data_IF_698086873638
#
_entry.id   IF_698086873638
#
_cell.length_a   1.000
_cell.length_b   1.000
_cell.length_c   1.000
_cell.angle_alpha   90.00
_cell.angle_beta   90.00
_cell.angle_gamma   90.00
#
_symmetry.space_group_name_H-M   'P 1'
#
loop_
_entity.id
_entity.type
_entity.pdbx_description
1 polymer ?
#
# COMPACT_ATOMS: atom_id res chain seq x y z
N UNK A 1 4.48 -5.22 -9.59
CA UNK A 1 4.07 -4.16 -9.54
C UNK A 1 3.23 -3.22 -9.75
N UNK A 2 1.95 -2.62 -9.51
CA UNK A 2 0.96 -1.65 -10.03
C UNK A 2 0.86 -0.50 -9.39
N UNK A 3 0.45 0.01 -9.66
CA UNK A 3 0.31 2.27 -9.70
C UNK A 3 -1.30 2.04 -8.80
N UNK A 4 -1.08 2.98 -7.90
CA UNK A 4 -2.76 3.24 -6.87
C UNK A 4 -3.75 2.90 -8.36
N UNK A 5 -3.44 3.91 -9.02
CA UNK A 5 -4.86 3.53 -9.94
C UNK A 5 -5.41 2.19 -10.73
N UNK A 6 -4.18 1.41 -10.89
CA UNK A 6 -4.28 -0.08 -11.12
C UNK A 6 -4.91 -0.66 -10.35
N UNK A 7 -4.78 -0.60 -8.98
CA UNK A 7 -5.09 -1.05 -7.73
C UNK A 7 -6.74 -0.35 -7.67
N UNK A 8 -7.54 0.68 -7.68
CA UNK A 8 -8.58 1.11 -8.07
C UNK A 8 -9.39 0.68 -8.95
N UNK A 9 -8.91 0.62 -10.46
CA UNK A 9 -9.33 -0.18 -11.26
C UNK A 9 -9.45 -1.61 -11.57
N UNK A 10 -8.87 -2.12 -10.37
CA UNK A 10 -9.57 -3.42 -10.13
C UNK A 10 -10.48 -4.20 -9.03
N UNK A 11 -11.02 -4.59 -10.08
CA UNK A 11 -12.60 -4.72 -9.46
C UNK A 11 -12.82 -6.09 -8.76
N UNK A 12 -11.93 -6.83 -8.39
CA UNK A 12 -11.83 -8.22 -7.96
C UNK A 12 -11.88 -7.74 -6.38
N UNK A 13 -12.13 -9.11 -5.56
CA UNK A 13 -11.71 -9.20 -4.29
C UNK A 13 -10.15 -9.19 -3.88
N UNK A 14 -9.73 -8.20 -3.39
CA UNK A 14 -8.66 -8.05 -3.24
C UNK A 14 -8.00 -7.81 -1.61
N UNK A 15 -6.87 -8.19 -1.25
CA UNK A 15 -6.65 -7.81 0.35
C UNK A 15 -5.79 -6.67 -0.06
N UNK A 16 -5.27 -5.71 0.45
CA UNK A 16 -4.36 -5.01 0.92
C UNK A 16 -4.18 -4.90 2.61
N UNK A 17 -2.41 -4.90 2.74
CA UNK A 17 -1.39 -5.08 3.28
C UNK A 17 -0.26 -3.69 3.31
N UNK A 18 -0.94 -2.89 4.71
CA UNK A 18 0.06 -2.15 4.83
C UNK A 18 1.37 -2.76 6.01
N UNK A 19 2.45 -2.26 5.27
CA UNK A 19 3.38 -3.42 6.29
C UNK A 19 4.29 -1.69 6.78
N UNK A 20 4.02 -0.91 6.78
CA UNK A 20 4.38 0.14 7.10
C UNK A 20 4.55 -0.17 9.07
N UNK A 21 5.13 0.84 10.14
CA UNK A 21 4.52 0.57 11.74
C UNK A 21 3.44 0.83 11.91
N UNK A 22 3.04 0.17 13.05
CA UNK A 22 1.21 0.49 13.51
C UNK A 22 1.03 1.83 14.05
N UNK A 23 2.03 2.60 14.13
CA UNK A 23 1.84 4.31 14.37
C UNK A 23 1.75 4.72 12.86
N UNK A 24 2.42 4.37 12.19
CA UNK A 24 1.98 4.97 10.90
C UNK A 24 0.23 4.65 10.49
N UNK A 25 0.44 2.97 10.33
CA UNK A 25 -1.10 3.06 9.67
C UNK A 25 -2.37 3.38 10.55
N UNK A 26 -2.39 3.57 11.92
CA UNK A 26 -3.06 4.43 13.13
C UNK A 26 -3.42 5.39 12.54
N UNK A 27 -2.64 6.48 12.24
CA UNK A 27 -2.36 7.98 11.43
C UNK A 27 -3.58 7.94 10.43
N UNK A 28 -3.34 7.12 9.63
CA UNK A 28 -3.61 7.11 8.08
C UNK A 28 -3.46 5.65 6.96
N UNK A 29 -3.92 5.38 6.46
CA UNK A 29 -3.78 4.22 5.69
C UNK A 29 -5.14 3.76 4.55
N UNK A 30 -4.60 3.22 3.52
CA UNK A 30 -5.63 3.09 2.33
C UNK A 30 -7.19 2.05 3.38
N UNK A 31 -8.20 2.30 2.87
CA UNK A 31 -9.54 1.86 3.03
C UNK A 31 -9.72 0.17 2.76
N UNK A 32 -9.61 -0.80 3.82
CA UNK A 32 -9.70 -1.49 3.83
C UNK A 32 -8.24 -2.37 4.03
N UNK A 33 -7.57 -1.94 4.34
CA UNK A 33 -6.13 -2.03 4.62
C UNK A 33 -6.04 -2.94 6.25
N UNK A 34 -5.08 -4.00 6.08
CA UNK A 34 -4.95 -4.70 7.29
C UNK A 34 -3.54 -4.27 7.41
N UNK A 35 -3.13 -3.96 8.51
CA UNK A 35 -1.68 -3.52 9.48
C UNK A 35 -1.03 -4.94 9.20
N UNK A 36 0.37 -5.28 8.75
CA UNK A 36 1.48 -6.26 8.73
C UNK A 36 2.67 -5.87 8.11
N UNK A 37 3.59 -5.16 9.84
CA UNK A 37 4.78 -4.85 9.55
C UNK A 37 5.39 -5.90 8.90
N UNK A 38 6.08 -4.97 7.71
CA UNK A 38 7.38 -5.48 6.65
C UNK A 38 8.32 -6.68 7.16
N UNK A 39 9.03 -6.49 8.31
CA UNK A 39 9.88 -6.87 9.36
C UNK A 39 9.22 -8.38 9.88
N UNK A 40 7.80 -8.78 10.29
CA UNK A 40 7.38 -9.40 11.09
C UNK A 40 6.89 -10.51 9.87
N UNK A 41 6.86 -9.55 8.79
CA UNK A 41 6.12 -10.34 7.79
C UNK A 41 7.10 -10.99 7.13
N UNK A 42 8.10 -10.80 7.34
CA UNK A 42 9.32 -11.45 6.03
C UNK A 42 10.07 -12.53 7.18
N UNK A 43 9.74 -12.31 8.90
CA UNK A 43 10.31 -13.10 9.22
C UNK A 43 8.94 -14.86 9.67
N UNK A 44 8.10 -14.31 9.11
CA UNK A 44 6.56 -15.30 9.23
C UNK A 44 6.60 -16.06 7.70
N UNK A 45 7.48 -15.42 6.96
CA UNK A 45 7.53 -16.04 5.88
C UNK A 45 8.71 -16.75 5.29
N UNK A 46 9.58 -16.76 6.09
CA UNK A 46 10.83 -17.67 5.61
C UNK A 46 11.15 -19.07 5.78
N UNK A 47 12.03 -19.69 4.29
CA UNK A 47 11.62 -20.76 4.47
C UNK A 47 11.35 -22.04 5.68
N UNK A 48 12.47 -21.72 6.58
CA UNK A 48 12.32 -22.32 8.09
C UNK A 48 11.37 -22.10 8.90
N UNK A 49 10.54 -21.29 8.89
CA UNK A 49 9.57 -20.52 9.68
C UNK A 49 8.51 -21.59 9.25
N UNK A 50 8.05 -22.63 9.70
CA UNK A 50 6.98 -23.57 9.07
C UNK A 50 5.68 -22.95 9.80
N UNK A 51 5.68 -22.46 10.93
CA UNK A 51 4.54 -22.13 11.80
C UNK A 51 3.86 -20.49 10.96
N UNK A 52 5.06 -19.46 10.67
CA UNK A 52 4.69 -18.44 10.37
C UNK A 52 4.24 -18.69 8.87
N UNK A 53 4.60 -19.59 7.98
CA UNK A 53 4.38 -19.77 6.64
C UNK A 53 2.84 -20.46 6.84
N UNK A 54 2.21 -21.37 7.43
CA UNK A 54 1.16 -22.16 7.27
C UNK A 54 0.17 -21.08 8.20
N UNK A 55 0.50 -20.25 9.17
CA UNK A 55 -0.58 -18.71 9.75
C UNK A 55 -0.54 -18.05 8.37
N UNK A 56 0.16 -17.51 7.29
CA UNK A 56 0.05 -17.00 6.34
C UNK A 56 -1.03 -17.60 5.59
N UNK A 57 -0.57 -19.17 5.09
CA UNK A 57 -1.14 -19.80 4.13
C UNK A 57 -2.94 -19.88 4.55
N UNK A 58 -2.99 -19.82 5.86
CA UNK A 58 -4.45 -20.47 6.23
C UNK A 58 -5.18 -18.93 6.11
N UNK A 59 -4.77 -17.70 6.64
CA UNK A 59 -5.41 -16.51 6.74
C UNK A 59 -5.24 -15.71 5.15
N UNK A 60 -4.83 -15.59 4.17
CA UNK A 60 -4.79 -15.27 2.80
C UNK A 60 -5.02 -16.24 1.66
N UNK A 61 -6.03 -16.42 1.13
CA UNK A 61 -6.47 -17.35 0.38
C UNK A 61 -5.34 -17.03 -0.91
N UNK A 62 -4.75 -17.67 -1.78
CA UNK A 62 -4.18 -17.28 -2.99
C UNK A 62 -4.79 -17.30 -4.34
N UNK A 63 -6.41 -17.06 -4.07
CA UNK A 63 -7.53 -17.10 -4.74
C UNK A 63 -7.87 -15.46 -4.96
N UNK A 64 -7.39 -14.68 -4.22
CA UNK A 64 -7.35 -13.12 -3.60
C UNK A 64 -6.12 -12.42 -4.04
N UNK A 65 -6.00 -11.50 -4.91
CA UNK A 65 -4.61 -10.74 -5.05
C UNK A 65 -4.47 -10.29 -3.46
N UNK A 66 -3.02 -10.13 -3.88
CA UNK A 66 -2.25 -9.25 -2.89
C UNK A 66 -2.04 -8.02 -2.74
N UNK A 67 -2.32 -6.86 -2.38
CA UNK A 67 -1.65 -5.46 -2.78
C UNK A 67 -1.06 -5.28 -1.43
N UNK A 68 0.49 -5.03 -1.57
CA UNK A 68 1.44 -4.04 -0.35
C UNK A 68 1.62 -3.12 -0.34
N UNK A 69 1.34 -2.35 0.44
CA UNK A 69 1.58 -0.59 0.83
C UNK A 69 3.17 -0.31 1.53
N UNK A 70 3.79 -0.02 1.29
CA UNK A 70 5.21 0.82 2.28
C UNK A 70 5.05 2.17 1.66
N UNK A 71 6.20 2.81 2.39
CA UNK A 71 6.47 4.25 2.17
C UNK A 71 6.63 4.43 1.14
N UNK A 72 7.45 3.90 0.73
CA UNK A 72 8.10 4.42 -0.95
C UNK A 72 7.91 3.21 -2.20
N UNK A 73 7.59 2.12 -1.70
CA UNK A 73 7.56 1.12 -2.39
C UNK A 73 8.79 -0.29 -2.28
N UNK A 74 9.73 0.26 -1.84
CA UNK A 74 11.15 -0.88 -1.63
C UNK A 74 10.72 -1.87 -1.00
N UNK A 75 10.58 -1.75 0.13
CA UNK A 75 9.89 -2.81 1.10
C UNK A 75 8.83 -3.90 0.82
N UNK A 76 7.89 -3.16 -0.34
CA UNK A 76 6.76 -3.89 -0.62
C UNK A 76 7.42 -4.78 -2.10
N UNK A 77 8.31 -4.76 -2.47
CA UNK A 77 9.19 -4.66 -3.92
C UNK A 77 9.57 -6.50 -3.35
N UNK A 78 10.46 -6.33 -1.92
CA UNK A 78 10.99 -7.68 -1.13
C UNK A 78 9.86 -8.73 -1.03
N UNK A 79 9.06 -8.00 -0.48
CA UNK A 79 7.68 -9.07 -0.29
C UNK A 79 6.73 -9.66 -1.09
N UNK A 80 6.46 -8.84 -2.75
CA UNK A 80 6.00 -9.09 -3.75
C UNK A 80 6.27 -10.73 -4.57
N UNK A 81 8.22 -10.36 -4.38
CA UNK A 81 8.75 -11.62 -4.63
C UNK A 81 8.66 -12.74 -4.17
N UNK A 82 8.82 -12.51 -2.59
CA UNK A 82 8.18 -13.80 -1.27
C UNK A 82 7.10 -14.50 -1.75
N UNK A 83 6.36 -13.44 -1.85
CA UNK A 83 4.81 -14.11 -2.19
C UNK A 83 4.64 -14.56 -3.75
N UNK A 84 5.10 -14.16 -5.02
CA UNK A 84 4.92 -14.99 -5.91
C UNK A 84 5.27 -16.20 -5.97
N UNK A 85 6.87 -15.98 -5.21
CA UNK A 85 7.42 -17.55 -5.12
C UNK A 85 6.83 -19.12 -4.11
N UNK A 86 5.62 -18.03 -3.57
CA UNK A 86 5.07 -18.94 -3.04
C UNK A 86 3.13 -19.26 -3.30
N UNK A 87 3.61 -18.51 -4.35
CA UNK A 87 2.05 -18.58 -5.39
C UNK A 87 0.82 -18.01 -5.65
N UNK A 88 1.35 -16.76 -4.40
CA UNK A 88 0.45 -15.53 -4.94
C UNK A 88 0.12 -14.78 -5.53
N UNK A 89 -0.68 -14.64 -6.54
CA UNK A 89 -0.38 -12.82 -7.22
C UNK A 89 -0.78 -11.68 -6.14
N UNK A 90 0.48 -11.17 -6.06
CA UNK A 90 1.41 -9.91 -5.23
C UNK A 90 1.77 -9.26 -5.82
N UNK A 91 1.26 -7.81 -6.13
CA UNK A 91 1.75 -6.71 -6.33
C UNK A 91 1.88 -5.82 -5.37
N UNK A 92 3.44 -5.10 -5.40
CA UNK A 92 3.63 -3.89 -4.82
C UNK A 92 2.95 -2.16 -5.31
N UNK A 93 2.53 -2.04 -4.43
CA UNK A 93 2.24 -0.78 -4.85
C UNK A 93 2.77 0.56 -5.35
N UNK A 94 3.17 0.77 -6.41
CA UNK A 94 4.14 1.75 -7.15
C UNK A 94 4.24 3.18 -6.07
N UNK A 95 5.36 3.57 -5.81
CA UNK A 95 5.51 4.19 -5.28
C UNK A 95 4.82 4.56 -3.60
N UNK A 96 4.29 3.28 -3.16
CA UNK A 96 3.77 3.48 -1.69
C UNK A 96 2.85 4.38 -1.63
N UNK A 97 2.87 4.70 -0.11
CA UNK A 97 1.95 5.60 0.46
C UNK A 97 1.69 6.56 0.07
N UNK A 98 2.96 7.30 -0.25
CA UNK A 98 3.20 8.49 -0.80
C UNK A 98 2.71 8.85 -2.07
N UNK A 99 2.54 7.80 -2.99
CA UNK A 99 1.90 7.84 -4.35
C UNK A 99 0.22 7.63 -4.11
N UNK A 100 -0.44 6.88 -3.33
CA UNK A 100 -1.63 7.11 -2.16
C UNK A 100 -1.87 8.45 -2.05
N UNK A 101 -1.61 8.98 -1.62
CA UNK A 101 -1.92 10.39 -0.98
C UNK A 101 -1.84 11.55 -2.15
N UNK A 102 -0.51 11.31 -2.87
CA UNK A 102 -0.66 11.99 -4.31
C UNK A 102 -2.02 11.86 -5.20
N UNK A 103 -2.58 10.50 -5.48
CA UNK A 103 -3.73 10.14 -6.62
C UNK A 103 -4.93 10.42 -5.82
N UNK A 104 -5.26 10.49 -4.23
CA UNK A 104 -6.09 10.70 -3.72
C UNK A 104 -6.63 12.19 -3.64
N UNK A 105 -5.76 13.02 -4.00
CA UNK A 105 -5.24 14.56 -3.60
C UNK A 105 -6.03 14.75 -5.63
N UNK A 106 -5.08 13.70 -6.39
CA UNK A 106 -5.87 14.46 -7.47
C UNK A 106 -7.64 14.15 -7.83
N UNK A 107 -7.84 12.55 -7.32
CA UNK A 107 -9.34 12.94 -6.97
C UNK A 107 -10.20 13.63 -6.46
N UNK A 108 -9.92 14.05 -5.49
CA UNK A 108 -10.32 15.32 -4.85
C UNK A 108 -10.34 16.60 -5.85
N UNK A 109 -9.30 16.64 -6.31
CA UNK A 109 -9.61 18.06 -7.18
C UNK A 109 -10.50 17.34 -8.41
N UNK A 110 -10.45 16.58 -8.76
CA UNK A 110 -11.16 15.95 -9.83
C UNK A 110 -12.61 16.49 -9.67
N UNK A 111 -12.99 16.04 -8.48
CA UNK A 111 -14.15 16.20 -8.06
C UNK A 111 -15.03 17.75 -7.48
N UNK A 112 -14.02 18.51 -7.68
CA UNK A 112 -14.24 19.72 -7.29
C UNK A 112 -13.46 20.71 -8.38
N UNK A 113 -13.99 20.44 -9.34
CA UNK A 113 -13.24 21.25 -10.36
C UNK A 113 -14.04 22.52 -10.63
N UNK A 114 -15.04 22.93 -9.92
CA UNK A 114 -15.91 24.06 -10.31
C UNK A 114 -15.68 24.87 -8.66
N UNK A 115 -15.44 24.66 -7.62
CA UNK A 115 -15.33 25.70 -6.36
C UNK A 115 -13.62 25.72 -6.64
N UNK A 116 -13.10 26.87 -6.69
CA UNK A 116 -11.88 27.19 -6.10
C UNK A 116 -10.56 26.67 -6.26
N UNK A 117 -9.99 26.59 -7.91
CA UNK A 117 -9.23 25.52 -8.32
C UNK A 117 -8.12 25.81 -7.40
N UNK A 118 -7.58 26.86 -7.21
CA UNK A 118 -6.15 27.61 -7.19
C UNK A 118 -5.89 27.30 -5.83
N UNK A 119 -7.40 27.56 -4.38
CA UNK A 119 -6.91 27.08 -3.36
C UNK A 119 -6.57 25.74 -3.03
N UNK A 120 -7.29 25.06 -4.01
CA UNK A 120 -7.23 23.34 -4.20
C UNK A 120 -5.53 22.79 -4.65
N UNK A 121 -5.29 23.75 -5.51
CA UNK A 121 -3.86 23.35 -5.62
C UNK A 121 -3.16 23.94 -4.96
N UNK A 122 -3.10 25.02 -4.03
CA UNK A 122 -2.39 25.22 -3.07
C UNK A 122 -2.30 24.66 -2.05
N UNK A 123 -3.24 23.99 -1.22
CA UNK A 123 -3.38 22.98 -0.32
C UNK A 123 -2.95 21.34 -1.03
N UNK A 124 -2.88 21.02 -2.29
CA UNK A 124 -2.24 20.00 -2.49
C UNK A 124 -0.75 20.14 -2.60
N UNK A 125 0.12 21.08 -2.84
CA UNK A 125 1.20 21.59 -2.48
C UNK A 125 1.50 22.01 -1.37
N UNK A 126 1.16 22.13 -0.51
CA UNK A 126 1.17 22.30 1.04
C UNK A 126 1.08 21.13 1.34
N UNK A 127 0.41 19.87 1.02
CA UNK A 127 0.67 18.35 1.81
C UNK A 127 2.12 17.60 0.86
N UNK A 128 1.99 17.68 -0.41
CA UNK A 128 2.99 17.09 -0.51
C UNK A 128 4.50 17.87 -0.69
N UNK A 129 4.70 19.26 0.01
CA UNK A 129 5.59 19.74 0.90
C UNK A 129 5.84 19.40 2.43
N UNK A 130 4.66 18.50 2.75
CA UNK A 130 4.65 18.44 4.10
C UNK A 130 5.32 16.23 4.00
N UNK A 131 4.91 15.52 2.77
CA UNK A 131 5.12 14.44 2.92
C UNK A 131 6.62 14.33 2.11
N UNK A 132 7.33 14.96 1.74
CA UNK A 132 8.62 15.15 0.98
C UNK A 132 9.36 15.66 2.68
N UNK A 133 9.10 16.54 3.47
CA UNK A 133 9.69 16.86 5.24
C UNK A 133 9.84 15.45 5.51
N UNK A 134 8.69 14.77 5.87
CA UNK A 134 8.43 13.64 6.17
C UNK A 134 8.98 12.35 6.02
N UNK A 135 9.88 12.41 4.67
CA UNK A 135 10.51 11.26 4.27
C UNK A 135 12.13 11.93 3.65
N UNK A 136 12.30 13.07 4.06
CA UNK A 136 14.09 13.53 4.50
C UNK A 136 14.86 12.87 5.22
#
# INVERSE_FOLDING_TARGET
MRTVQQLYDDKRDKVIIDIRDKEEYDKETMDSAVQYFWEDMMNDLKMDNISGREKFLNTYSKKVPIYLLCYSGQKSEELEDTLEQMGYEAYSIDGGFVAYLKWKFTQYIKEDENENANEVKDHVKEIERSIVKKFR
#
